data_IF_569090335731
#
_entry.id   IF_569090335731
#
_cell.length_a   1.000
_cell.length_b   1.000
_cell.length_c   1.000
_cell.angle_alpha   90.00
_cell.angle_beta   90.00
_cell.angle_gamma   90.00
#
_symmetry.space_group_name_H-M   'P 1'
#
loop_
_entity.id
_entity.type
_entity.pdbx_description
1 polymer ?
#
# COMPACT_ATOMS: atom_id res chain seq x y z
N UNK A 1 8.42 -18.78 -5.44
CA UNK A 1 7.39 -17.21 -5.17
C UNK A 1 7.89 -16.82 -6.44
N UNK A 2 6.53 -16.45 -6.91
CA UNK A 2 6.33 -15.24 -8.23
C UNK A 2 7.37 -14.25 -7.81
N UNK A 3 8.40 -13.73 -8.14
CA UNK A 3 9.19 -12.21 -8.45
C UNK A 3 8.10 -11.36 -8.62
N UNK A 4 7.87 -10.35 -7.07
CA UNK A 4 7.13 -9.48 -7.50
C UNK A 4 7.72 -8.76 -8.28
N UNK A 5 6.53 -8.06 -9.52
CA UNK A 5 7.09 -7.04 -10.62
C UNK A 5 6.99 -5.67 -10.09
N UNK A 6 6.21 -5.84 -8.90
CA UNK A 6 5.80 -4.67 -8.51
C UNK A 6 6.52 -3.89 -6.90
N UNK A 7 5.92 -2.88 -6.56
CA UNK A 7 7.26 -2.27 -5.56
C UNK A 7 6.41 -3.60 -4.67
N UNK A 8 7.98 -3.91 -3.47
CA UNK A 8 7.45 -4.36 -2.36
C UNK A 8 7.47 -3.45 -1.07
N UNK A 9 6.35 -3.58 -0.51
CA UNK A 9 5.77 -2.94 0.77
C UNK A 9 5.88 -3.82 1.87
N UNK A 10 6.65 -3.30 2.64
CA UNK A 10 6.45 -3.62 4.19
C UNK A 10 5.44 -2.98 4.77
N UNK A 11 4.63 -3.33 5.70
CA UNK A 11 2.99 -2.91 6.12
C UNK A 11 3.50 -2.54 7.75
N UNK A 12 4.29 -2.04 7.93
CA UNK A 12 3.96 -1.85 9.72
C UNK A 12 2.74 -1.72 10.51
N UNK A 13 2.55 -2.71 11.27
CA UNK A 13 0.92 -2.39 12.08
C UNK A 13 0.99 -0.79 12.81
N UNK A 14 -0.28 -0.36 12.33
CA UNK A 14 -0.28 1.26 12.75
C UNK A 14 0.46 2.31 12.33
N UNK A 15 1.41 2.12 11.19
CA UNK A 15 2.10 3.21 10.48
C UNK A 15 1.56 3.21 8.94
N UNK A 16 1.92 4.74 8.39
CA UNK A 16 1.31 5.01 7.35
C UNK A 16 2.35 5.08 6.72
N UNK A 17 2.05 4.18 5.31
CA UNK A 17 3.36 4.29 4.81
C UNK A 17 2.99 4.78 3.67
N UNK A 18 3.47 5.66 2.49
CA UNK A 18 3.20 6.19 1.60
C UNK A 18 3.57 4.87 0.13
N UNK A 19 2.02 5.11 -0.82
CA UNK A 19 1.95 3.93 -1.48
C UNK A 19 2.57 4.29 -2.82
N UNK A 20 2.91 6.18 -2.97
CA UNK A 20 3.87 6.52 -3.96
C UNK A 20 4.70 7.16 -3.52
N UNK A 21 6.27 6.82 -3.55
CA UNK A 21 7.34 8.23 -3.11
C UNK A 21 7.05 9.37 -3.78
N UNK A 22 7.48 10.07 -2.50
CA UNK A 22 7.05 11.57 -3.20
C UNK A 22 5.48 12.11 -2.95
N UNK A 23 4.36 11.07 -2.56
CA UNK A 23 3.17 11.91 -2.78
C UNK A 23 2.90 11.13 -1.07
N UNK A 24 2.79 12.22 -0.23
CA UNK A 24 2.36 11.85 1.26
C UNK A 24 1.27 11.97 1.70
N UNK A 25 0.42 11.94 1.05
CA UNK A 25 -1.34 12.12 1.06
C UNK A 25 -1.67 10.45 0.55
N UNK A 26 -1.42 9.75 -0.12
CA UNK A 26 -1.98 8.77 -0.62
C UNK A 26 -0.72 7.36 0.49
N UNK A 27 -1.81 6.87 1.04
CA UNK A 27 -1.09 6.10 2.52
C UNK A 27 -1.39 4.88 2.48
N UNK A 28 -0.84 3.65 3.03
CA UNK A 28 -1.16 2.54 2.60
C UNK A 28 -0.75 2.16 4.29
N UNK A 29 -2.03 1.25 5.17
CA UNK A 29 -1.59 0.64 6.41
C UNK A 29 -1.94 -0.38 6.57
N UNK A 30 -0.94 -1.43 6.85
CA UNK A 30 -1.18 -2.81 7.66
C UNK A 30 -2.25 -2.80 8.87
N UNK A 31 -3.30 -3.11 8.92
CA UNK A 31 -4.25 -3.58 9.80
C UNK A 31 -3.38 -5.08 10.23
N UNK A 32 -3.07 -5.46 11.44
CA UNK A 32 -3.08 -6.83 12.26
C UNK A 32 -2.61 -7.86 10.89
N UNK A 33 -1.56 -8.02 11.29
CA UNK A 33 -1.10 -9.50 11.14
C UNK A 33 -1.88 -10.59 11.76
N UNK A 34 -2.64 -11.60 11.41
CA UNK A 34 -3.43 -12.49 11.79
C UNK A 34 -3.11 -14.00 11.27
N UNK A 35 -3.66 -14.77 12.15
CA UNK A 35 -3.89 -16.36 11.41
C UNK A 35 -4.76 -17.17 11.80
N UNK A 36 -6.08 -17.43 10.67
CA UNK A 36 -7.15 -17.73 10.89
C UNK A 36 -7.37 -19.01 10.22
N UNK A 37 -7.48 -20.22 10.92
CA UNK A 37 -7.89 -21.74 11.01
C UNK A 37 -6.37 -22.05 10.50
N UNK A 38 -5.61 -21.49 10.58
CA UNK A 38 -3.94 -21.87 10.23
C UNK A 38 -3.71 -21.34 8.60
N UNK A 39 -4.23 -20.05 8.37
CA UNK A 39 -3.83 -19.63 7.04
C UNK A 39 -3.83 -18.11 7.56
N UNK A 40 -2.23 -17.51 7.59
CA UNK A 40 -1.84 -16.47 7.57
C UNK A 40 -2.78 -15.36 6.86
N UNK A 41 -3.06 -14.14 7.26
CA UNK A 41 -3.88 -13.31 6.70
C UNK A 41 -3.50 -11.49 7.05
N UNK A 42 -3.36 -10.90 6.51
CA UNK A 42 -3.62 -9.32 6.98
C UNK A 42 -4.64 -8.30 6.39
N UNK A 43 -4.53 -6.96 6.97
CA UNK A 43 -5.68 -5.78 5.92
C UNK A 43 -4.76 -5.38 5.77
N UNK A 44 -5.34 -4.87 4.61
CA UNK A 44 -4.67 -3.41 4.11
C UNK A 44 -6.04 -2.12 3.90
N UNK A 45 -5.35 -1.14 4.31
CA UNK A 45 -6.33 0.10 3.83
C UNK A 45 -5.65 1.19 3.49
N UNK A 46 -6.06 1.40 2.72
CA UNK A 46 -5.55 2.59 1.56
C UNK A 46 -6.56 3.79 1.99
N UNK A 47 -5.24 5.10 1.86
CA UNK A 47 -6.38 6.52 2.20
C UNK A 47 -5.77 7.62 1.39
N UNK A 48 -6.71 8.43 1.10
CA UNK A 48 -6.39 9.24 0.90
C UNK A 48 -6.53 10.86 2.03
N UNK A 49 -5.20 10.79 2.34
CA UNK A 49 -5.59 11.89 3.52
C UNK A 49 -4.79 13.64 3.62
N UNK A 50 -5.75 14.63 3.78
CA UNK A 50 -5.74 15.84 3.73
C UNK A 50 -6.40 16.56 2.36
N UNK A 51 -7.78 16.76 2.73
CA UNK A 51 -8.64 17.64 1.51
C UNK A 51 -10.01 17.13 1.83
N UNK A 52 -10.51 18.18 0.54
CA UNK A 52 -12.53 17.45 0.87
C UNK A 52 -12.59 16.55 -0.73
N UNK A 53 -11.80 16.82 -1.22
CA UNK A 53 -12.44 15.78 -2.80
C UNK A 53 -11.53 14.19 -2.35
N UNK A 54 -11.48 13.79 -1.31
CA UNK A 54 -10.87 12.42 -1.15
C UNK A 54 -12.04 11.39 -1.68
N UNK A 55 -11.13 10.43 -2.79
CA UNK A 55 -11.78 9.56 -3.23
C UNK A 55 -11.87 8.68 -1.82
N UNK A 56 -12.79 7.49 -1.69
CA UNK A 56 -13.10 6.35 -1.00
C UNK A 56 -11.77 6.10 -0.47
N UNK A 57 -11.84 5.72 1.30
CA UNK A 57 -11.18 4.89 1.62
C UNK A 57 -11.18 3.07 1.30
N UNK A 58 -10.43 2.57 1.02
CA UNK A 58 -10.38 1.27 0.72
C UNK A 58 -9.97 0.07 1.77
N UNK A 59 -10.48 -0.84 1.70
CA UNK A 59 -9.82 -1.74 2.73
C UNK A 59 -10.29 -3.09 2.35
N UNK A 60 -9.03 -4.31 2.33
CA UNK A 60 -9.25 -5.67 1.95
C UNK A 60 -8.49 -6.55 3.12
N UNK A 61 -8.79 -7.54 3.14
CA UNK A 61 -8.26 -8.89 3.68
C UNK A 61 -7.69 -9.97 2.79
N UNK A 62 -6.12 -9.94 3.30
CA UNK A 62 -5.55 -10.72 2.11
C UNK A 62 -5.42 -12.18 3.07
N UNK A 63 -5.59 -13.36 1.97
CA UNK A 63 -4.59 -14.61 2.63
C UNK A 63 -3.48 -14.32 1.65
N UNK A 64 -2.75 -15.27 2.64
CA UNK A 64 -1.08 -15.51 2.39
C UNK A 64 -1.17 -16.26 0.99
N UNK A 65 -0.80 -15.14 -0.22
CA UNK A 65 -0.52 -15.67 -1.62
C UNK A 65 -1.60 -15.67 -2.54
N UNK A 66 -3.08 -14.71 -2.27
CA UNK A 66 -3.85 -14.12 -2.14
C UNK A 66 -3.94 -12.76 -3.06
N UNK A 67 -4.15 -12.29 -3.99
CA UNK A 67 -4.25 -10.39 -4.37
C UNK A 67 -5.95 -10.33 -4.51
N UNK A 68 -6.12 -9.09 -4.04
CA UNK A 68 -6.88 -7.73 -4.10
C UNK A 68 -6.82 -6.04 -4.76
N UNK A 69 -7.65 -6.19 -6.11
CA UNK A 69 -7.21 -5.43 -6.49
C UNK A 69 -8.40 -4.20 -5.92
N UNK A 70 -7.70 -2.78 -5.93
CA UNK A 70 -8.42 -1.68 -5.34
C UNK A 70 -8.74 -0.62 -6.28
N UNK A 71 -9.74 -0.68 -6.83
CA UNK A 71 -9.95 0.20 -7.97
C UNK A 71 -9.09 1.62 -8.26
N UNK A 72 -8.21 1.99 -9.21
CA UNK A 72 -7.76 2.98 -9.36
C UNK A 72 -6.85 3.47 -8.34
N UNK A 73 -5.98 2.28 -7.99
CA UNK A 73 -5.04 2.34 -6.90
C UNK A 73 -4.27 1.17 -7.40
N UNK A 74 -4.67 -0.30 -7.72
CA UNK A 74 -3.93 -0.95 -7.65
C UNK A 74 -4.04 -2.36 -7.37
N UNK A 75 -3.35 -3.41 -7.21
CA UNK A 75 -3.60 -4.61 -7.14
C UNK A 75 -2.32 -5.15 -5.84
N UNK A 76 -3.06 -5.47 -4.54
CA UNK A 76 -2.01 -5.90 -3.81
C UNK A 76 -1.86 -7.51 -3.25
N UNK A 77 -0.61 -8.04 -3.62
CA UNK A 77 -0.57 -9.27 -3.03
C UNK A 77 0.41 -9.82 -1.64
N UNK A 78 -0.48 -10.37 -0.68
CA UNK A 78 0.13 -10.92 0.33
C UNK A 78 1.61 -12.15 -0.10
N UNK A 79 2.64 -11.55 -0.23
CA UNK A 79 3.71 -12.34 -0.86
C UNK A 79 4.21 -12.86 0.63
N UNK A 80 4.34 -12.27 1.89
CA UNK A 80 5.06 -12.63 3.00
C UNK A 80 4.26 -12.78 4.24
N UNK A 81 4.34 -13.12 5.02
CA UNK A 81 4.05 -12.88 6.81
C UNK A 81 4.32 -14.52 7.72
N UNK A 82 6.01 -14.53 7.57
CA UNK A 82 6.80 -15.17 8.11
C UNK A 82 6.23 -15.53 9.82
N UNK A 83 6.13 -16.84 10.04
CA UNK A 83 5.68 -17.08 11.43
C UNK A 83 6.66 -16.27 12.86
N UNK A 84 6.17 -15.97 13.53
CA UNK A 84 7.33 -15.34 14.61
C UNK A 84 8.06 -16.98 15.77
N UNK A 85 8.87 -16.94 15.18
CA UNK A 85 9.83 -17.93 16.40
C UNK A 85 9.41 -17.81 17.52
N UNK A 86 8.92 -18.30 18.41
CA UNK A 86 8.74 -18.91 19.94
C UNK A 86 8.07 -17.48 20.64
N UNK A 87 6.85 -17.16 20.04
CA UNK A 87 6.02 -16.62 21.17
C UNK A 87 6.02 -14.85 20.99
N UNK A 88 6.84 -14.23 19.99
CA UNK A 88 7.06 -12.81 19.46
C UNK A 88 5.44 -12.63 18.51
N UNK A 89 5.17 -11.00 18.50
CA UNK A 89 4.30 -10.40 17.64
C UNK A 89 4.25 -10.91 16.57
N UNK A 90 3.13 -11.05 15.57
CA UNK A 90 3.59 -11.47 13.94
C UNK A 90 4.41 -10.27 13.51
N UNK A 91 5.22 -10.64 12.23
CA UNK A 91 5.84 -9.56 11.84
C UNK A 91 5.14 -8.58 11.27
N UNK A 92 6.06 -8.16 10.51
CA UNK A 92 5.21 -7.18 9.47
C UNK A 92 4.52 -7.32 8.27
N UNK A 93 3.09 -7.81 7.35
CA UNK A 93 2.55 -8.66 6.91
C UNK A 93 3.56 -7.49 5.69
N UNK A 94 4.36 -8.29 4.36
CA UNK A 94 5.20 -7.86 3.17
C UNK A 94 4.01 -8.05 2.00
N UNK A 95 3.34 -6.83 1.28
CA UNK A 95 2.60 -7.09 -0.09
C UNK A 95 3.38 -6.44 -1.33
N UNK A 96 3.21 -7.51 -2.12
CA UNK A 96 3.26 -7.11 -3.86
C UNK A 96 2.31 -6.28 -4.13
N UNK A 97 3.10 -4.29 -4.45
CA UNK A 97 1.98 -3.61 -4.75
C UNK A 97 2.18 -3.31 -6.45
N UNK A 98 1.16 -3.87 -7.40
CA UNK A 98 1.05 -3.49 -8.71
C UNK A 98 0.29 -2.50 -8.60
N UNK A 99 0.84 -0.71 -9.56
CA UNK A 99 0.02 0.05 -9.55
C UNK A 99 -0.80 0.18 -10.37
N UNK A 100 -1.66 0.32 -10.33
CA UNK A 100 -3.30 0.92 -11.70
C UNK A 100 -2.58 2.07 -11.93
N UNK A 101 -2.76 1.95 -13.40
CA UNK A 101 -1.87 2.95 -14.82
C UNK A 101 -2.67 4.33 -14.69
N UNK A 102 -3.90 4.08 -13.86
CA UNK A 102 -4.66 5.55 -13.59
C UNK A 102 -4.65 6.33 -12.31
N UNK A 103 -3.21 5.46 -11.29
CA UNK A 103 -3.03 6.01 -10.00
C UNK A 103 -2.47 7.39 -9.45
N UNK A 104 -1.46 7.39 -10.53
CA UNK A 104 -0.47 8.47 -10.42
C UNK A 104 -0.99 9.53 -11.19
N UNK A 105 -2.18 9.78 -12.36
CA UNK A 105 -3.10 10.81 -13.11
C UNK A 105 -4.43 11.04 -11.68
N UNK A 106 -4.69 10.10 -11.13
CA UNK A 106 -5.77 10.42 -10.03
C UNK A 106 -5.04 10.96 -8.74
N UNK A 107 -3.77 10.94 -8.12
CA UNK A 107 -3.37 11.71 -7.37
C UNK A 107 -2.57 12.95 -7.68
N UNK A 108 -2.33 13.18 -8.91
CA UNK A 108 -2.01 14.49 -9.33
C UNK A 108 -3.09 15.27 -9.30
N UNK A 109 -4.42 14.88 -9.90
CA UNK A 109 -5.65 15.73 -10.04
C UNK A 109 -5.92 15.75 -9.09
N UNK A 110 -6.02 14.46 -8.11
CA UNK A 110 -6.04 15.29 -6.03
C UNK A 110 -5.87 16.54 -5.87
N UNK A 111 -4.29 16.13 -5.91
CA UNK A 111 -3.46 17.43 -5.08
C UNK A 111 -3.58 18.38 -6.00
N UNK A 112 -4.02 18.90 -7.36
CA UNK A 112 -4.54 20.17 -7.67
C UNK A 112 -5.80 20.48 -7.30
N UNK A 113 -6.63 20.12 -6.93
CA UNK A 113 -7.82 20.01 -6.71
C UNK A 113 -7.85 20.17 -5.02
N UNK A 114 -7.19 20.07 -4.20
CA UNK A 114 -6.88 20.32 -2.52
C UNK A 114 -5.37 21.28 -2.33
N UNK A 115 -4.76 22.08 -3.81
CA UNK A 115 -3.49 22.76 -3.55
C UNK A 115 -2.60 21.91 -2.62
N UNK A 116 -2.07 20.34 -2.58
CA UNK A 116 -1.37 19.98 -2.06
C UNK A 116 -0.12 19.76 -3.28
N UNK A 117 0.94 19.26 -1.69
CA UNK A 117 2.38 19.04 -2.83
C UNK A 117 2.32 17.67 -3.76
N UNK A 118 2.88 17.79 -4.63
CA UNK A 118 2.98 16.71 -5.39
C UNK A 118 4.15 16.45 -6.29
N UNK A 119 4.91 15.48 -5.60
CA UNK A 119 6.28 15.20 -6.20
C UNK A 119 6.79 14.06 -6.36
N UNK A 120 6.28 13.10 -6.84
CA UNK A 120 6.71 11.89 -7.32
C UNK A 120 8.24 11.74 -8.11
N UNK A 121 9.01 10.96 -7.12
CA UNK A 121 10.37 11.22 -8.15
C UNK A 121 10.89 11.90 -9.26
N UNK A 122 11.14 13.21 -9.25
CA UNK A 122 12.17 13.70 -10.60
C UNK A 122 13.18 12.87 -11.11
N UNK A 123 12.92 12.07 -12.18
CA UNK A 123 13.94 11.53 -12.62
C UNK A 123 14.76 13.02 -13.34
N UNK A 124 14.65 13.90 -13.47
CA UNK A 124 15.16 15.05 -14.57
C UNK A 124 15.95 15.92 -13.41
N UNK A 125 15.80 15.56 -11.37
CA UNK A 125 17.06 16.28 -10.59
C UNK A 125 18.22 15.48 -10.67
N UNK A 126 18.22 14.13 -11.49
CA UNK A 126 19.54 13.24 -11.33
C UNK A 126 20.54 13.71 -12.61
N UNK A 127 20.55 14.93 -13.47
CA UNK A 127 20.95 15.02 -14.45
C UNK A 127 21.21 16.55 -14.90
N UNK A 128 21.20 17.14 -13.88
CA UNK A 128 21.45 18.57 -13.22
C UNK A 128 22.83 18.58 -12.39
#
# INVERSE_FOLDING_TARGET
>A
MEQCSGTIIDLPSAIWTPVIDGVPFLVVNGAKATVIAGTPQADIRVYWLKGDNAPPNLNETLKLGESATLEKVGTFTLIGMEPPAHGKRWPDPVVCFEQDPQLMDTARQYAADNNLYFRPDDEEARQS
#
